data_IF_912609680789
#
_entry.id   IF_912609680789
#
_cell.length_a   1.000
_cell.length_b   1.000
_cell.length_c   1.000
_cell.angle_alpha   90.00
_cell.angle_beta   90.00
_cell.angle_gamma   90.00
#
_symmetry.space_group_name_H-M   'P 1'
#
loop_
_entity.id
_entity.type
_entity.pdbx_description
1 polymer ?
#
# COMPACT_ATOMS: atom_id res chain seq x y z
N UNK A 1 4.09 -4.15 4.94
CA UNK A 1 4.81 -3.31 3.82
C UNK A 1 4.47 -1.43 4.56
N UNK A 2 5.11 -0.69 4.54
CA UNK A 2 5.48 1.00 4.44
C UNK A 2 4.62 1.18 3.09
N UNK A 3 3.61 1.76 2.47
CA UNK A 3 3.34 2.60 1.16
C UNK A 3 2.27 3.82 1.63
N UNK A 4 3.65 4.63 0.90
CA UNK A 4 2.73 6.11 0.32
C UNK A 4 2.07 5.60 -0.63
N UNK A 5 1.33 4.57 -0.79
CA UNK A 5 0.71 4.14 -2.21
C UNK A 5 0.17 4.93 -3.17
N UNK A 6 -0.59 6.39 -2.93
CA UNK A 6 -1.80 7.14 -3.18
C UNK A 6 -1.12 8.26 -3.54
N UNK A 7 -0.05 8.84 -3.24
CA UNK A 7 0.41 10.42 -3.25
C UNK A 7 1.13 10.36 -5.03
N UNK A 8 1.28 9.00 -5.49
CA UNK A 8 1.65 9.21 -6.88
C UNK A 8 0.85 9.76 -8.17
N UNK A 9 1.48 10.54 -9.30
CA UNK A 9 1.17 11.06 -10.33
C UNK A 9 0.45 9.98 -10.82
N UNK A 10 -1.01 9.85 -10.53
CA UNK A 10 -1.66 8.70 -10.74
C UNK A 10 -2.41 9.56 -12.62
N UNK A 11 -2.41 10.61 -12.53
CA UNK A 11 -2.62 11.03 -14.10
C UNK A 11 -1.22 11.14 -14.97
N UNK A 12 -0.12 10.68 -14.45
CA UNK A 12 1.40 10.40 -15.41
C UNK A 12 1.21 8.71 -15.45
N UNK A 13 1.24 8.12 -14.46
CA UNK A 13 1.02 6.74 -14.55
C UNK A 13 0.12 6.13 -15.62
N UNK A 14 -1.30 6.96 -15.97
CA UNK A 14 -2.11 6.30 -16.74
C UNK A 14 -1.84 7.10 -17.91
N UNK A 15 -1.11 8.08 -18.21
CA UNK A 15 -0.68 8.80 -19.28
C UNK A 15 0.05 8.17 -20.11
N UNK A 16 1.46 7.23 -19.20
CA UNK A 16 2.44 6.19 -19.49
C UNK A 16 2.57 5.26 -19.71
N UNK A 17 1.06 4.69 -19.04
CA UNK A 17 0.83 3.27 -19.05
C UNK A 17 1.24 2.12 -17.71
N UNK A 18 1.60 2.59 -16.75
CA UNK A 18 2.94 2.21 -16.22
C UNK A 18 2.14 1.04 -15.24
N UNK A 19 0.50 1.12 -15.44
CA UNK A 19 -0.05 0.05 -14.11
C UNK A 19 0.56 -1.05 -14.11
N UNK A 20 0.80 -1.49 -15.50
CA UNK A 20 1.79 -3.30 -15.32
C UNK A 20 2.90 -3.19 -14.44
N UNK A 21 3.78 -1.84 -14.83
CA UNK A 21 5.33 -2.07 -13.97
C UNK A 21 4.42 -2.19 -12.37
N UNK A 22 3.86 -1.21 -12.05
CA UNK A 22 3.08 -0.86 -10.99
C UNK A 22 2.55 -2.11 -10.42
N UNK A 23 1.88 -2.70 -10.72
CA UNK A 23 1.85 -4.58 -10.25
C UNK A 23 2.23 -5.41 -10.17
N UNK A 24 3.77 -5.08 -10.88
CA UNK A 24 4.53 -6.25 -10.64
C UNK A 24 5.69 -5.73 -9.61
N UNK A 25 5.54 -4.39 -9.40
CA UNK A 25 6.15 -3.63 -8.12
C UNK A 25 5.44 -3.65 -6.61
N UNK A 26 4.14 -4.35 -6.66
CA UNK A 26 3.41 -4.77 -5.98
C UNK A 26 3.45 -5.96 -5.04
N UNK A 27 3.10 -7.11 -6.32
CA UNK A 27 3.59 -8.62 -6.40
C UNK A 27 4.77 -8.79 -5.67
N UNK A 28 5.77 -8.00 -6.19
CA UNK A 28 6.72 -8.14 -5.54
C UNK A 28 7.31 -7.68 -4.12
N UNK A 29 6.83 -6.98 -3.94
CA UNK A 29 6.54 -6.40 -2.44
C UNK A 29 5.84 -7.67 -1.31
N UNK A 30 4.98 -8.07 -2.22
CA UNK A 30 3.81 -8.89 -1.45
C UNK A 30 4.68 -9.99 -1.03
N UNK A 31 5.34 -10.67 -2.16
CA UNK A 31 6.26 -11.50 -1.67
C UNK A 31 7.17 -11.88 -1.50
N UNK A 32 8.28 -10.33 -1.25
CA UNK A 32 9.20 -10.15 -0.20
C UNK A 32 8.45 -10.14 1.12
N UNK A 33 7.13 -9.62 1.73
CA UNK A 33 6.74 -9.75 2.92
C UNK A 33 6.89 -10.73 2.86
N UNK A 34 5.54 -11.36 2.37
CA UNK A 34 5.34 -12.98 2.91
C UNK A 34 6.68 -13.45 3.37
N UNK A 35 7.99 -13.78 2.69
CA UNK A 35 8.94 -14.15 2.49
C UNK A 35 9.75 -14.48 4.38
N UNK A 36 9.70 -12.65 4.27
CA UNK A 36 10.11 -12.23 5.85
C UNK A 36 9.14 -12.68 7.06
N UNK A 37 7.94 -12.93 6.70
CA UNK A 37 6.58 -13.41 7.65
C UNK A 37 7.22 -15.09 7.81
N UNK A 38 7.60 -15.95 6.99
CA UNK A 38 8.00 -16.58 6.75
C UNK A 38 9.45 -16.83 8.01
N UNK A 39 10.34 -16.38 7.38
CA UNK A 39 11.77 -16.49 8.08
C UNK A 39 10.98 -15.79 9.75
N UNK A 40 10.20 -14.96 10.15
CA UNK A 40 9.76 -14.53 11.60
C UNK A 40 8.68 -15.39 12.05
N UNK A 41 8.11 -16.24 11.24
CA UNK A 41 7.38 -17.15 12.28
C UNK A 41 8.46 -18.38 12.66
N UNK A 42 9.27 -18.65 11.97
CA UNK A 42 10.16 -20.15 11.98
C UNK A 42 10.73 -19.19 13.68
N UNK A 43 11.43 -18.61 13.12
CA UNK A 43 12.47 -17.81 14.50
C UNK A 43 11.81 -17.66 15.85
N UNK A 44 10.39 -17.14 15.82
CA UNK A 44 9.47 -16.69 16.70
C UNK A 44 8.45 -18.00 17.24
N UNK A 45 8.03 -18.91 16.33
CA UNK A 45 7.69 -20.28 16.90
C UNK A 45 6.52 -20.13 16.96
N UNK A 46 6.04 -18.77 16.37
CA UNK A 46 4.46 -18.68 15.83
C UNK A 46 3.97 -18.20 14.51
N UNK A 47 3.16 -18.55 14.19
CA UNK A 47 2.60 -17.81 13.36
C UNK A 47 2.51 -16.15 13.35
N UNK A 48 3.44 -15.42 11.97
CA UNK A 48 3.51 -13.94 12.18
C UNK A 48 2.90 -13.52 10.83
N UNK A 49 1.98 -12.68 10.94
CA UNK A 49 1.58 -12.20 9.39
C UNK A 49 1.78 -10.48 9.71
N UNK A 50 1.66 -10.09 8.36
CA UNK A 50 2.55 -8.57 8.21
C UNK A 50 1.26 -7.68 8.37
N UNK A 51 2.19 -6.59 9.11
CA UNK A 51 1.12 -4.96 9.03
C UNK A 51 1.59 -4.08 7.72
N UNK A 52 0.00 -3.46 7.08
CA UNK A 52 0.52 -2.69 6.25
C UNK A 52 0.17 -1.01 6.85
N UNK A 53 1.09 -0.37 6.43
CA UNK A 53 0.26 1.14 7.09
C UNK A 53 0.42 1.70 5.77
N UNK A 54 -0.74 2.56 5.49
CA UNK A 54 -0.83 3.57 4.31
C UNK A 54 -0.97 4.95 4.83
N UNK A 55 0.20 5.87 4.43
CA UNK A 55 -0.38 6.98 4.74
C UNK A 55 -1.05 7.84 3.75
N UNK A 56 -1.83 8.95 4.16
CA UNK A 56 -3.29 8.95 3.13
C UNK A 56 -2.94 10.66 2.73
N UNK A 57 -1.27 11.11 3.61
CA UNK A 57 -0.70 12.59 3.18
C UNK A 57 -0.96 12.69 2.28
N UNK A 58 -1.65 13.96 1.61
CA UNK A 58 -1.26 14.45 -0.36
C UNK A 58 -2.27 13.80 -0.88
N UNK A 59 -3.65 13.03 -0.46
CA UNK A 59 -4.60 12.70 -0.55
C UNK A 59 -5.21 13.36 -1.94
N UNK A 60 -5.78 13.19 -2.78
CA UNK A 60 -7.18 14.05 -2.56
C UNK A 60 -8.26 12.95 -3.79
N UNK A 61 -9.45 13.63 -3.46
CA UNK A 61 -10.58 12.93 -4.38
C UNK A 61 -10.68 12.85 -5.75
N UNK A 62 -9.87 13.17 -6.77
CA UNK A 62 -9.42 13.37 -7.80
C UNK A 62 -8.89 11.40 -7.71
N UNK A 63 -8.70 10.73 -7.08
CA UNK A 63 -8.14 9.43 -7.17
C UNK A 63 -9.20 8.93 -7.28
N UNK A 64 -10.53 9.03 -7.18
CA UNK A 64 -11.25 8.67 -7.74
C UNK A 64 -12.05 8.38 -8.80
N UNK A 65 -11.08 8.59 -9.61
CA UNK A 65 -11.02 8.71 -11.51
C UNK A 65 -10.61 7.75 -11.70
N UNK A 66 -9.53 7.26 -11.34
CA UNK A 66 -8.78 6.29 -11.96
C UNK A 66 -8.99 4.77 -10.40
N UNK A 67 -9.97 4.86 -9.64
CA UNK A 67 -10.37 3.25 -9.08
C UNK A 67 -10.44 2.44 -10.05
N UNK A 68 -10.99 2.46 -11.27
CA UNK A 68 -11.17 1.06 -12.01
C UNK A 68 -10.44 0.98 -12.67
N UNK A 69 -8.99 1.74 -12.92
CA UNK A 69 -7.64 1.20 -13.48
C UNK A 69 -6.65 0.89 -12.51
N UNK A 70 -7.35 0.65 -11.05
CA UNK A 70 -6.57 -0.16 -9.83
C UNK A 70 -7.12 -1.78 -9.18
N UNK A 71 -8.63 -1.97 -10.08
CA UNK A 71 -9.04 -2.96 -9.90
C UNK A 71 -8.39 -4.22 -10.32
N UNK A 72 -7.58 -4.35 -10.93
CA UNK A 72 -6.78 -5.87 -11.87
C UNK A 72 -6.04 -6.20 -10.67
N UNK A 73 -5.43 -4.74 -9.67
CA UNK A 73 -4.65 -5.29 -8.48
C UNK A 73 -5.20 -5.70 -7.68
N UNK A 74 -6.76 -5.09 -7.15
CA UNK A 74 -7.59 -5.36 -6.27
C UNK A 74 -7.85 -6.89 -6.59
N UNK A 75 -7.77 -7.10 -7.59
CA UNK A 75 -8.18 -8.91 -7.97
C UNK A 75 -7.24 -9.78 -7.50
N UNK A 76 -6.11 -9.35 -7.65
CA UNK A 76 -5.05 -10.41 -7.89
C UNK A 76 -5.09 -10.61 -6.09
N UNK A 77 -4.69 -9.15 -5.24
CA UNK A 77 -5.12 -9.43 -3.79
C UNK A 77 -6.19 -10.00 -3.21
N UNK A 78 -7.55 -10.17 -4.04
CA UNK A 78 -8.88 -10.62 -3.40
C UNK A 78 -8.53 -12.32 -3.84
N UNK A 79 -7.65 -12.75 -4.93
CA UNK A 79 -7.68 -14.07 -5.44
C UNK A 79 -6.53 -14.92 -5.00
N UNK A 80 -5.33 -14.70 -5.44
CA UNK A 80 -4.26 -14.80 -5.35
C UNK A 80 -3.45 -14.90 -3.77
N UNK A 81 -4.18 -13.16 -3.33
CA UNK A 81 -3.21 -13.52 -1.87
C UNK A 81 -4.42 -13.36 -0.74
N UNK A 82 -5.27 -13.86 -0.72
CA UNK A 82 -6.33 -14.25 0.64
C UNK A 82 -5.86 -13.92 1.71
N UNK A 83 -6.24 -12.78 2.94
CA UNK A 83 -5.86 -12.84 4.05
C UNK A 83 -4.60 -12.67 4.66
N UNK A 84 -3.85 -12.16 3.89
CA UNK A 84 -2.32 -11.73 3.50
C UNK A 84 -2.26 -11.14 5.11
N UNK A 85 -2.59 -9.94 5.29
CA UNK A 85 -2.26 -9.35 6.31
C UNK A 85 -3.48 -9.40 7.83
N UNK A 86 -2.23 -8.73 8.79
CA UNK A 86 -3.07 -9.05 10.07
C UNK A 86 -3.70 -7.58 10.21
N UNK A 87 -3.19 -6.56 9.90
CA UNK A 87 -4.10 -5.12 9.83
C UNK A 87 -3.49 -4.45 8.88
N UNK A 88 -4.59 -3.63 8.70
CA UNK A 88 -4.22 -2.45 7.25
C UNK A 88 -4.51 -0.75 8.08
N UNK A 89 -3.14 0.24 8.80
CA UNK A 89 -3.32 1.09 9.25
C UNK A 89 -3.28 2.34 8.36
N UNK A 90 -4.29 2.93 8.01
CA UNK A 90 -4.52 4.08 7.27
C UNK A 90 -3.97 5.41 8.58
N UNK A 91 -2.84 6.32 7.91
CA UNK A 91 -2.77 6.99 9.08
C UNK A 91 -2.87 8.79 8.47
N UNK A 92 -2.88 9.51 8.87
CA UNK A 92 -3.04 10.93 8.29
C UNK A 92 -4.17 11.06 7.72
N UNK A 93 -5.08 9.97 7.47
CA UNK A 93 -6.38 10.36 6.82
C UNK A 93 -7.15 11.49 7.13
N UNK A 94 -7.18 12.55 5.84
CA UNK A 94 -7.95 13.40 5.87
C UNK A 94 -9.53 13.33 6.24
N UNK A 95 -10.62 14.31 6.41
CA UNK A 95 -11.55 14.26 6.58
C UNK A 95 -12.70 13.39 5.36
N UNK A 96 -12.50 13.69 4.19
CA UNK A 96 -12.88 12.88 3.23
C UNK A 96 -12.37 11.99 2.61
N UNK A 97 -11.19 11.49 3.51
CA UNK A 97 -10.78 9.84 3.14
C UNK A 97 -11.68 8.89 3.43
N UNK A 98 -13.27 9.02 4.27
CA UNK A 98 -13.98 8.28 4.84
C UNK A 98 -15.18 8.01 2.74
N UNK A 99 -15.33 9.20 2.12
CA UNK A 99 -15.57 9.04 0.95
C UNK A 99 -15.01 8.23 0.34
N UNK A 100 -13.39 7.89 0.01
CA UNK A 100 -12.58 7.25 -0.48
C UNK A 100 -12.76 6.00 -0.61
N UNK A 101 -12.97 5.72 0.89
CA UNK A 101 -13.07 4.43 1.65
C UNK A 101 -14.14 4.05 1.25
N UNK A 102 -15.54 4.60 1.29
CA UNK A 102 -16.84 4.26 0.68
C UNK A 102 -16.98 3.42 -0.64
N UNK A 103 -15.74 3.98 -1.57
CA UNK A 103 -16.22 3.50 -2.73
C UNK A 103 -14.96 2.57 -3.24
N UNK A 104 -13.61 2.32 -2.33
CA UNK A 104 -12.67 2.05 -2.55
C UNK A 104 -13.27 0.13 -1.89
N UNK A 105 -13.91 0.41 -0.56
CA UNK A 105 -14.07 -1.09 -0.06
C UNK A 105 -14.49 -1.54 -0.35
N UNK A 106 -15.98 -1.40 -1.51
CA UNK A 106 -16.63 -2.52 -2.60
C UNK A 106 -16.10 -3.10 -3.06
N UNK A 107 -14.29 -3.01 -3.51
CA UNK A 107 -13.87 -3.75 -3.92
C UNK A 107 -12.94 -4.82 -3.46
N UNK A 108 -12.88 -4.43 -2.40
CA UNK A 108 -12.09 -5.29 -1.43
C UNK A 108 -12.26 -6.04 -0.90
N UNK A 109 -12.04 -7.23 -0.59
CA UNK A 109 -13.03 -8.59 0.44
C UNK A 109 -13.08 -8.04 1.94
N UNK A 110 -14.46 -8.78 1.89
CA UNK A 110 -15.09 -8.60 3.28
C UNK A 110 -13.53 -9.43 4.37
N UNK A 111 -13.16 -10.03 4.41
CA UNK A 111 -11.65 -9.97 5.61
C UNK A 111 -11.05 -9.09 5.74
N UNK A 112 -10.77 -8.79 4.32
CA UNK A 112 -9.83 -7.56 4.66
C UNK A 112 -10.20 -5.90 4.69
N UNK A 113 -11.63 -5.87 4.67
CA UNK A 113 -12.45 -4.76 4.65
C UNK A 113 -12.27 -4.68 6.65
N UNK A 114 -12.56 -6.08 7.25
CA UNK A 114 -12.63 -5.75 8.75
C UNK A 114 -11.13 -5.56 9.40
N UNK A 115 -10.17 -5.55 8.83
CA UNK A 115 -8.53 -5.45 8.97
C UNK A 115 -8.37 -4.14 8.88
N UNK A 116 -8.75 -3.16 8.28
CA UNK A 116 -9.01 -1.77 7.79
C UNK A 116 -9.32 -1.07 9.47
N UNK A 117 -7.96 0.26 9.63
CA UNK A 117 -8.31 0.94 10.62
C UNK A 117 -7.91 2.53 9.87
N UNK A 118 -8.79 3.13 10.13
CA UNK A 118 -8.57 4.49 9.42
C UNK A 118 -8.14 5.69 10.75
N UNK A 119 -6.70 6.37 10.84
CA UNK A 119 -6.77 7.51 11.77
C UNK A 119 -6.16 8.39 11.24
N UNK A 120 -6.56 9.82 11.97
CA UNK A 120 -5.92 10.77 11.69
C UNK A 120 -4.47 11.10 11.60
N UNK A 121 -4.23 12.25 11.95
CA UNK A 121 -2.72 12.99 12.45
C UNK A 121 -2.37 11.98 13.87
N UNK A 122 -3.27 11.73 15.05
CA UNK A 122 -2.91 10.97 16.29
C UNK A 122 -2.58 10.06 16.22
N UNK A 123 -1.52 9.07 15.26
CA UNK A 123 -2.03 7.55 14.72
C UNK A 123 -0.88 6.96 15.55
N UNK A 124 -0.14 7.62 16.19
CA UNK A 124 1.28 7.15 16.98
C UNK A 124 1.26 6.01 18.37
N UNK A 125 -0.41 5.93 18.91
CA UNK A 125 -1.03 5.51 20.02
C UNK A 125 -1.44 4.29 19.39
N UNK A 126 -1.91 4.30 18.51
CA UNK A 126 -2.28 3.35 17.58
C UNK A 126 -1.21 2.28 16.82
N UNK A 127 -0.47 2.83 16.22
CA UNK A 127 0.65 2.22 15.38
C UNK A 127 1.27 1.18 17.17
N UNK A 128 1.47 1.79 18.21
CA UNK A 128 2.04 1.03 19.16
C UNK A 128 1.22 0.38 19.96
N UNK A 129 -0.28 0.42 19.99
CA UNK A 129 -1.09 -0.79 20.35
C UNK A 129 -1.35 -1.61 19.30
N UNK A 130 -1.09 -1.71 17.95
CA UNK A 130 -0.69 -2.72 17.27
C UNK A 130 0.55 -3.62 17.52
N UNK A 131 1.67 -3.02 18.27
CA UNK A 131 2.74 -3.70 18.58
C UNK A 131 3.99 -3.11 17.99
N UNK A 132 3.57 -2.22 17.06
CA UNK A 132 5.13 -1.61 16.28
C UNK A 132 5.85 -1.11 16.85
N UNK A 133 7.16 -1.38 16.61
CA UNK A 133 8.51 -0.88 17.20
C UNK A 133 8.62 0.76 16.52
N UNK A 134 8.52 1.82 17.42
CA UNK A 134 8.96 3.04 16.40
C UNK A 134 10.37 2.98 16.62
N UNK A 135 11.43 2.51 16.70
CA UNK A 135 12.47 1.95 15.96
C UNK A 135 12.66 1.48 14.52
N UNK A 136 11.64 0.70 14.07
CA UNK A 136 11.14 0.19 12.89
C UNK A 136 10.39 1.39 11.85
N UNK A 137 9.42 1.87 12.91
CA UNK A 137 9.15 2.92 11.65
C UNK A 137 9.76 4.34 11.01
N UNK A 138 9.50 4.64 10.05
CA UNK A 138 10.60 5.75 9.45
C UNK A 138 10.52 7.17 10.34
N UNK A 139 11.43 7.76 9.99
CA UNK A 139 11.58 9.28 11.51
C UNK A 139 10.59 10.13 10.96
N UNK A 140 10.25 10.47 9.24
CA UNK A 140 9.14 11.14 8.84
C UNK A 140 7.82 10.80 9.05
N UNK A 141 7.51 9.22 10.27
CA UNK A 141 6.57 8.80 10.48
C UNK A 141 6.29 8.85 12.62
N UNK A 142 7.14 9.73 12.56
CA UNK A 142 7.79 9.87 13.82
C UNK A 142 8.34 8.66 15.05
N UNK A 143 9.00 7.78 14.02
CA UNK A 143 9.89 6.50 14.58
C UNK A 143 10.83 7.15 14.59
N UNK A 144 12.25 5.87 14.23
CA UNK A 144 13.72 6.21 14.34
C UNK A 144 14.53 5.44 13.19
N UNK A 145 13.76 4.53 12.38
CA UNK A 145 14.37 4.54 11.60
C UNK A 145 14.67 5.06 9.80
N UNK A 146 15.68 5.60 9.90
CA UNK A 146 16.47 6.47 8.53
C UNK A 146 16.00 6.09 7.47
N UNK A 147 16.42 4.34 7.37
CA UNK A 147 16.18 3.83 5.64
C UNK A 147 14.64 4.09 5.61
N UNK A 148 14.07 5.10 4.05
CA UNK A 148 12.87 5.13 3.90
C UNK A 148 13.36 4.58 2.09
N UNK A 149 12.83 3.02 1.70
CA UNK A 149 12.38 3.45 0.16
C UNK A 149 11.18 3.98 -0.51
N UNK A 150 11.12 5.02 0.14
CA UNK A 150 9.59 5.50 -0.22
C UNK A 150 9.79 7.09 -0.38
N UNK A 151 10.57 7.32 -1.36
CA UNK A 151 10.55 8.59 -2.10
C UNK A 151 9.11 9.65 -2.28
N UNK A 152 9.03 10.34 -1.83
CA UNK A 152 8.29 11.16 -1.35
C UNK A 152 7.09 12.18 -2.20
N UNK A 153 7.84 12.06 -3.79
CA UNK A 153 7.15 12.91 -4.60
C UNK A 153 7.17 11.66 -5.78
N UNK A 154 7.19 11.06 -6.35
CA UNK A 154 7.35 10.20 -7.38
C UNK A 154 6.10 11.32 -9.00
N UNK A 155 6.67 12.23 -9.19
CA UNK A 155 6.23 12.88 -10.49
C UNK A 155 6.45 11.71 -11.47
N UNK A 156 5.64 11.25 -12.72
CA UNK A 156 6.23 10.83 -13.90
C UNK A 156 6.30 11.54 -14.65
N UNK A 157 7.18 11.62 -15.17
CA UNK A 157 7.72 12.40 -16.63
C UNK A 157 7.07 12.07 -18.04
N UNK A 158 7.43 12.79 -18.85
CA UNK A 158 6.32 12.47 -20.27
C UNK A 158 7.46 11.36 -20.85
N UNK A 159 7.10 10.39 -21.42
CA UNK A 159 8.13 9.61 -22.04
C UNK A 159 8.44 8.72 -21.38
N UNK A 160 8.06 8.25 -19.90
CA UNK A 160 8.64 7.86 -18.81
C UNK A 160 8.94 6.09 -19.47
N UNK A 161 7.58 5.46 -20.01
CA UNK A 161 7.72 4.50 -20.55
C UNK A 161 8.16 3.83 -21.76
N UNK A 162 9.22 5.48 -22.38
CA UNK A 162 9.34 4.97 -24.05
C UNK A 162 10.55 3.97 -24.12
N UNK A 163 10.80 2.88 -24.29
CA UNK A 163 11.70 2.05 -24.62
C UNK A 163 11.58 0.76 -23.67
N UNK A 164 10.18 1.00 -22.55
CA UNK A 164 10.45 -0.08 -21.62
C UNK A 164 9.37 -1.32 -22.51
N UNK A 165 9.54 -2.12 -22.20
CA UNK A 165 8.61 -3.56 -22.61
C UNK A 165 7.73 -3.77 -21.88
N UNK A 166 6.89 -3.65 -21.38
CA UNK A 166 5.86 -3.63 -20.43
C UNK A 166 5.15 -4.86 -20.90
N UNK A 167 4.84 -5.87 -21.28
CA UNK A 167 4.32 -6.70 -22.29
C UNK A 167 5.35 -7.86 -20.61
N UNK A 168 5.12 -8.17 -19.81
CA UNK A 168 5.60 -9.13 -18.77
C UNK A 168 4.50 -9.67 -18.58
N UNK A 169 4.31 -11.13 -19.05
CA UNK A 169 3.02 -12.11 -18.67
C UNK A 169 2.13 -12.33 -19.99
N UNK A 170 2.55 -11.67 -21.33
CA UNK A 170 1.71 -12.43 -22.40
C UNK A 170 2.08 -13.72 -22.31
N UNK A 171 0.48 -14.61 -22.37
CA UNK A 171 0.29 -15.18 -23.61
C UNK A 171 -0.61 -15.06 -24.31
#
# INVERSE_FOLDING_TARGET
>A
MLGRALSSDMAGISRENLHPLLQNVWVFMLEDMLQAAHVMSLKKKRLIHGSTIIDASGLSLSILRYVSEYKPWLDIMNEDYPDLVSSVIVINAPSFFVKIWSVVSLLIAPTTREKVQIVGTDFQDVLQKQGMNLEALPVFLGGQYEGSRLNSTLIVPKGAATGLNLSFGGA
#
